data_IF_150993755581
#
_entry.id   IF_150993755581
#
_cell.length_a   1.000
_cell.length_b   1.000
_cell.length_c   1.000
_cell.angle_alpha   90.00
_cell.angle_beta   90.00
_cell.angle_gamma   90.00
#
_symmetry.space_group_name_H-M   'P 1'
#
loop_
_entity.id
_entity.type
_entity.pdbx_description
1 polymer ?
#
# COMPACT_ATOMS: atom_id res chain seq x y z
N UNK A 1 6.67 11.20 -9.85
CA UNK A 1 8.34 11.06 -9.11
C UNK A 1 7.77 11.12 -7.86
N UNK A 2 7.63 12.28 -6.98
CA UNK A 2 7.18 12.08 -5.71
C UNK A 2 6.16 11.64 -5.17
N UNK A 3 5.01 11.34 -5.96
CA UNK A 3 3.84 10.65 -5.49
C UNK A 3 4.09 8.75 -5.32
N UNK A 4 4.92 8.30 -6.66
CA UNK A 4 5.83 7.24 -6.98
C UNK A 4 6.32 6.61 -5.85
N UNK A 5 7.31 7.35 -5.21
CA UNK A 5 8.20 7.25 -4.03
C UNK A 5 7.99 7.40 -3.02
N UNK A 6 6.75 8.08 -2.38
CA UNK A 6 6.15 8.01 -0.93
C UNK A 6 5.08 7.15 -0.93
N UNK A 7 4.32 6.75 -1.89
CA UNK A 7 3.35 5.52 -1.79
C UNK A 7 3.72 4.29 -2.06
N UNK A 8 4.63 3.88 -2.84
CA UNK A 8 5.38 2.89 -2.38
C UNK A 8 6.41 2.47 -1.02
N UNK A 9 6.84 3.89 -0.88
CA UNK A 9 7.65 3.92 0.95
C UNK A 9 6.64 3.23 1.99
N UNK A 10 5.48 3.50 2.14
CA UNK A 10 4.62 3.36 3.04
C UNK A 10 4.07 2.29 2.95
N UNK A 11 3.81 2.00 1.79
CA UNK A 11 3.00 0.59 1.69
C UNK A 11 4.17 -0.64 1.52
N UNK A 12 5.31 -0.18 1.32
CA UNK A 12 6.33 -1.20 1.58
C UNK A 12 6.59 -1.80 3.15
N UNK A 13 6.37 -0.14 3.50
CA UNK A 13 6.97 -0.06 4.86
C UNK A 13 5.48 -1.05 5.93
N UNK A 14 4.45 -0.47 5.44
CA UNK A 14 3.35 -1.81 6.00
C UNK A 14 3.36 -3.23 5.51
N UNK A 15 3.48 -3.29 4.49
CA UNK A 15 4.05 -5.21 4.29
C UNK A 15 5.23 -5.21 5.07
N UNK A 16 6.35 -4.73 5.49
CA UNK A 16 7.26 -4.72 6.43
C UNK A 16 6.72 -5.11 7.38
N UNK A 17 5.83 -3.98 8.22
CA UNK A 17 5.81 -4.32 9.69
C UNK A 17 4.89 -5.56 9.73
N UNK A 18 3.56 -6.08 8.81
CA UNK A 18 3.21 -7.25 8.78
C UNK A 18 3.82 -8.20 8.60
N UNK A 19 4.62 -8.25 7.88
CA UNK A 19 5.75 -9.32 7.77
C UNK A 19 6.21 -9.72 8.85
N UNK A 20 6.55 -8.47 9.94
CA UNK A 20 7.41 -8.93 10.98
C UNK A 20 6.48 -9.25 12.19
N UNK A 21 5.31 -9.05 12.06
CA UNK A 21 3.94 -8.98 13.61
C UNK A 21 3.93 -10.63 13.06
N UNK A 22 3.58 -10.61 11.61
CA UNK A 22 3.26 -12.32 11.68
C UNK A 22 4.17 -13.51 11.88
N UNK A 23 5.52 -12.94 11.57
CA UNK A 23 6.58 -13.86 12.19
C UNK A 23 7.11 -14.07 13.52
N UNK A 24 6.52 -13.58 14.33
CA UNK A 24 6.56 -13.31 15.92
C UNK A 24 5.39 -14.30 15.90
N UNK A 25 4.44 -14.51 15.36
CA UNK A 25 3.10 -14.87 15.74
C UNK A 25 3.71 -16.71 15.70
N UNK A 26 4.05 -16.67 14.05
CA UNK A 26 4.19 -18.11 13.88
C UNK A 26 4.96 -18.04 12.32
N UNK A 27 6.65 -18.50 12.64
CA UNK A 27 7.93 -18.61 12.20
C UNK A 27 7.26 -19.42 10.62
N UNK A 28 6.42 -19.68 10.26
CA UNK A 28 5.74 -21.18 9.11
C UNK A 28 6.40 -20.31 7.65
N UNK A 29 6.68 -21.30 6.72
CA UNK A 29 7.15 -20.89 5.57
C UNK A 29 5.85 -20.76 4.62
N UNK A 30 5.05 -21.48 5.09
CA UNK A 30 3.43 -21.21 4.46
C UNK A 30 2.90 -19.47 4.29
N UNK A 31 3.44 -18.81 5.73
CA UNK A 31 2.77 -17.17 5.53
C UNK A 31 3.85 -16.73 4.38
N UNK A 32 4.80 -16.98 4.07
CA UNK A 32 5.22 -16.04 3.30
C UNK A 32 4.87 -16.59 1.52
N UNK A 33 4.76 -17.90 1.81
CA UNK A 33 3.96 -18.28 0.40
C UNK A 33 2.62 -17.32 0.20
N UNK A 34 1.76 -17.52 1.10
CA UNK A 34 0.25 -16.80 0.93
C UNK A 34 0.79 -15.18 0.86
N UNK A 35 1.32 -14.40 1.34
CA UNK A 35 2.06 -12.83 1.35
C UNK A 35 2.50 -12.99 -0.23
N UNK A 36 3.22 -13.72 -1.28
CA UNK A 36 3.79 -13.67 -2.26
C UNK A 36 2.36 -14.22 -3.11
N UNK A 37 1.52 -14.60 -3.00
CA UNK A 37 -0.09 -14.97 -3.82
C UNK A 37 -0.29 -13.97 -3.22
N UNK A 38 -0.60 -12.86 -2.84
CA UNK A 38 -1.29 -11.75 -2.35
C UNK A 38 -0.63 -10.64 -3.34
N UNK A 39 0.71 -10.51 -3.14
CA UNK A 39 1.15 -9.60 -3.76
C UNK A 39 0.96 -9.98 -5.17
N UNK A 40 1.19 -11.27 -6.23
CA UNK A 40 0.73 -11.39 -7.33
C UNK A 40 -0.65 -11.10 -7.67
N UNK A 41 -1.60 -11.25 -6.61
CA UNK A 41 -3.20 -10.98 -7.13
C UNK A 41 -3.31 -9.52 -7.30
N UNK A 42 -2.51 -8.95 -6.45
CA UNK A 42 -2.89 -7.34 -6.00
C UNK A 42 -2.23 -6.74 -7.61
N UNK A 43 -0.73 -7.30 -8.25
CA UNK A 43 -0.67 -6.86 -9.32
C UNK A 43 -1.40 -6.96 -10.48
N UNK A 44 -1.92 -8.44 -10.72
CA UNK A 44 -3.07 -8.39 -11.66
C UNK A 44 -4.19 -8.06 -11.60
N UNK A 45 -5.07 -7.88 -10.38
CA UNK A 45 -5.84 -6.72 -9.90
C UNK A 45 -5.74 -5.30 -10.45
N UNK A 46 -4.48 -4.73 -10.61
CA UNK A 46 -3.75 -2.90 -11.23
C UNK A 46 -3.90 -3.49 -12.84
N UNK A 47 -3.45 -3.96 -13.03
CA UNK A 47 -3.06 -4.19 -14.40
C UNK A 47 -4.40 -4.46 -15.29
N UNK A 48 -5.54 -5.25 -14.16
CA UNK A 48 -6.83 -5.42 -14.93
C UNK A 48 -7.60 -3.93 -15.07
N UNK A 49 -7.43 -3.21 -13.93
CA UNK A 49 -7.72 -2.21 -13.50
C UNK A 49 -7.59 -0.92 -14.72
N UNK A 50 -6.03 -0.69 -14.75
CA UNK A 50 -5.23 -0.17 -15.74
C UNK A 50 -5.77 -0.24 -16.58
N UNK A 51 -6.10 -1.49 -17.69
CA UNK A 51 -7.04 -2.13 -19.13
C UNK A 51 -8.40 -1.20 -19.26
N UNK A 52 -8.42 -1.47 -17.94
CA UNK A 52 -10.11 -1.12 -18.08
C UNK A 52 -10.39 0.36 -18.27
N UNK A 53 -9.22 1.37 -17.95
CA UNK A 53 -9.30 3.17 -17.69
C UNK A 53 -8.46 3.62 -18.29
N UNK A 54 -7.55 2.58 -19.10
CA UNK A 54 -6.58 3.53 -19.85
C UNK A 54 -6.55 4.73 -21.28
N UNK A 55 -8.09 4.31 -21.61
CA UNK A 55 -8.76 5.06 -22.60
C UNK A 55 -9.50 6.47 -21.89
N UNK A 56 -9.36 6.87 -20.23
CA UNK A 56 -9.98 7.50 -19.92
C UNK A 56 -8.67 7.80 -18.63
N UNK A 57 -8.15 8.82 -18.86
CA UNK A 57 -6.84 9.39 -17.83
C UNK A 57 -7.91 9.99 -16.89
N UNK A 58 -8.90 10.54 -16.70
CA UNK A 58 -9.85 11.39 -15.79
C UNK A 58 -10.26 10.73 -14.60
N UNK A 59 -10.67 8.78 -15.64
CA UNK A 59 -11.17 8.30 -14.42
C UNK A 59 -10.06 7.42 -13.86
N UNK A 60 -8.92 7.64 -14.53
CA UNK A 60 -7.63 7.22 -13.41
C UNK A 60 -7.23 7.72 -12.46
N UNK A 61 -6.95 8.90 -12.52
CA UNK A 61 -7.00 9.74 -11.55
C UNK A 61 -7.98 10.10 -10.84
N UNK A 62 -9.20 10.17 -11.16
CA UNK A 62 -10.58 10.33 -9.84
C UNK A 62 -10.16 8.72 -9.28
N UNK A 63 -10.46 7.65 -9.53
CA UNK A 63 -9.66 6.30 -9.07
C UNK A 63 -8.61 6.68 -7.99
N UNK A 64 -7.16 7.09 -8.58
CA UNK A 64 -5.78 7.53 -7.32
C UNK A 64 -6.59 8.60 -6.73
N UNK A 65 -7.59 9.27 -6.93
CA UNK A 65 -7.28 10.28 -5.61
C UNK A 65 -8.68 9.94 -4.39
N UNK A 66 -9.15 9.37 -5.18
CA UNK A 66 -10.19 8.52 -4.15
C UNK A 66 -9.70 7.43 -3.27
N UNK A 67 -8.84 6.46 -3.70
CA UNK A 67 -7.89 5.87 -2.81
C UNK A 67 -7.36 6.21 -2.18
N UNK A 68 -6.43 7.72 -2.29
CA UNK A 68 -5.39 8.54 -1.63
C UNK A 68 -6.21 8.38 -0.59
N UNK A 69 -7.54 9.54 -0.25
CA UNK A 69 -8.22 10.07 0.00
C UNK A 69 -8.72 8.61 1.08
N UNK A 70 -9.29 7.21 0.96
CA UNK A 70 -9.31 6.43 1.82
C UNK A 70 -8.48 5.83 2.96
N UNK A 71 -7.06 6.23 2.08
CA UNK A 71 -5.57 5.68 3.02
C UNK A 71 -5.37 7.09 3.78
N UNK A 72 -5.77 7.92 3.74
CA UNK A 72 -5.86 9.01 4.68
C UNK A 72 -6.40 9.07 5.75
N UNK A 73 -7.87 8.72 5.44
CA UNK A 73 -8.67 8.13 6.75
C UNK A 73 -8.43 6.94 7.37
N UNK A 74 -7.85 5.98 6.61
CA UNK A 74 -7.42 5.00 6.84
C UNK A 74 -6.16 4.73 8.31
N UNK A 75 -5.00 5.62 7.36
CA UNK A 75 -3.81 5.86 7.96
C UNK A 75 -4.11 6.64 9.34
N UNK A 76 -4.79 7.31 10.19
CA UNK A 76 -5.28 8.06 11.42
C UNK A 76 -4.96 6.58 12.64
N UNK A 77 -5.21 5.44 11.98
CA UNK A 77 -6.21 3.96 12.86
C UNK A 77 -5.06 2.78 12.34
N UNK A 78 -3.67 3.57 12.17
CA UNK A 78 -3.22 1.93 10.99
C UNK A 78 -2.44 1.57 12.34
N UNK A 79 -2.17 1.61 13.40
CA UNK A 79 -1.62 0.99 14.29
C UNK A 79 -2.50 0.01 14.94
N UNK A 80 -4.02 0.64 15.19
CA UNK A 80 -5.17 -0.42 15.31
C UNK A 80 -5.84 -1.25 14.50
N UNK A 81 -5.15 -0.34 13.13
CA UNK A 81 -5.82 -1.10 12.37
C UNK A 81 -4.85 -3.05 11.98
N UNK A 82 -3.35 -3.03 12.16
CA UNK A 82 -2.54 -3.73 12.07
C UNK A 82 -2.54 -4.78 13.28
N UNK A 83 -3.09 -3.96 14.67
CA UNK A 83 -3.28 -5.08 15.65
C UNK A 83 -4.94 -5.84 15.58
N UNK A 84 -5.51 -5.53 15.12
CA UNK A 84 -6.97 -5.97 14.72
C UNK A 84 -6.68 -7.29 13.81
N UNK A 85 -6.23 -6.84 12.27
CA UNK A 85 -5.30 -8.09 12.21
C UNK A 85 -4.71 -9.22 12.45
N UNK A 86 -4.00 -8.77 13.07
CA UNK A 86 -3.13 -9.54 13.79
C UNK A 86 -3.99 -10.11 15.25
N UNK A 87 -4.59 -10.07 16.05
CA UNK A 87 -5.47 -10.84 16.89
C UNK A 87 -7.01 -11.51 16.04
N UNK A 88 -7.40 -10.91 14.57
CA UNK A 88 -7.76 -11.65 13.82
C UNK A 88 -7.37 -13.04 13.63
N UNK A 89 -5.94 -13.05 13.14
CA UNK A 89 -5.03 -14.01 12.79
C UNK A 89 -5.12 -15.40 13.24
N UNK A 90 -4.51 -14.65 15.28
CA UNK A 90 -4.40 -15.33 16.08
C UNK A 90 -5.08 -16.26 16.66
N UNK A 91 -6.90 -15.21 16.24
CA UNK A 91 -8.06 -15.86 16.95
C UNK A 91 -8.47 -16.89 16.56
N UNK A 92 -8.13 -17.58 15.25
CA UNK A 92 -8.06 -18.24 13.95
C UNK A 92 -7.69 -19.53 13.88
N UNK A 93 -7.58 -20.61 14.49
CA UNK A 93 -7.41 -21.76 14.40
C UNK A 93 -7.47 -22.43 12.81
N UNK A 94 -8.19 -21.95 11.80
CA UNK A 94 -8.39 -22.44 10.65
C UNK A 94 -6.99 -22.28 9.44
N UNK A 95 -6.50 -22.97 9.13
CA UNK A 95 -5.54 -22.08 8.15
C UNK A 95 -6.08 -21.34 7.19
N UNK A 96 -7.15 -21.61 6.64
CA UNK A 96 -8.49 -21.42 5.12
C UNK A 96 -8.54 -19.93 5.62
N UNK A 97 -8.48 -19.66 7.04
CA UNK A 97 -8.88 -17.92 7.39
C UNK A 97 -7.42 -17.17 7.56
N UNK A 98 -6.40 -18.17 8.22
CA UNK A 98 -5.25 -17.74 8.10
C UNK A 98 -4.77 -17.50 6.14
N UNK A 99 -4.96 -17.91 5.73
CA UNK A 99 -4.62 -17.93 4.18
C UNK A 99 -5.45 -17.18 3.17
N UNK A 100 -6.58 -16.95 3.32
CA UNK A 100 -7.42 -15.55 3.21
C UNK A 100 -6.91 -13.94 3.74
N UNK A 101 -6.97 -13.72 4.53
CA UNK A 101 -6.11 -12.70 5.52
C UNK A 101 -5.06 -12.46 5.02
N UNK A 102 -4.02 -13.10 5.33
CA UNK A 102 -2.63 -12.39 4.77
C UNK A 102 -2.88 -11.99 3.17
N UNK A 103 -3.54 -13.50 2.02
CA UNK A 103 -3.78 -12.80 1.29
C UNK A 103 -3.97 -11.74 0.35
N UNK A 104 -5.52 -11.39 1.34
CA UNK A 104 -6.29 -10.08 0.84
C UNK A 104 -4.85 -8.86 1.63
N UNK A 105 -4.34 -8.71 2.69
CA UNK A 105 -3.64 -7.76 2.98
C UNK A 105 -2.73 -7.49 2.32
N UNK A 106 -1.64 -8.60 1.51
CA UNK A 106 -0.67 -8.15 0.98
C UNK A 106 -1.50 -7.59 -0.54
N UNK A 107 -2.10 -8.41 -1.05
CA UNK A 107 -2.70 -8.62 -2.06
C UNK A 107 -3.50 -6.80 -2.21
N UNK A 108 -4.00 -6.00 -1.48
CA UNK A 108 -4.19 -4.84 -1.22
C UNK A 108 -3.16 -3.94 -1.58
N UNK A 109 -2.09 -4.27 -0.10
CA UNK A 109 -1.04 -3.53 -0.79
C UNK A 109 -0.32 -3.51 -1.69
N UNK A 110 0.07 -4.90 -2.49
CA UNK A 110 0.33 -4.69 -3.98
C UNK A 110 -0.24 -3.73 -4.70
N UNK A 111 -1.78 -4.00 -4.93
CA UNK A 111 -2.60 -3.23 -5.44
C UNK A 111 -2.28 -1.76 -5.43
N UNK A 112 -2.44 -1.29 -4.47
CA UNK A 112 -2.46 0.01 -4.41
C UNK A 112 -1.07 0.85 -4.94
N UNK A 113 -0.02 -0.03 -4.67
CA UNK A 113 1.16 0.23 -4.69
C UNK A 113 1.73 0.08 -6.90
N UNK A 114 0.97 -0.91 -7.17
CA UNK A 114 1.04 -0.97 -8.77
C UNK A 114 -0.35 0.01 -9.20
N UNK A 115 -1.34 0.03 -8.99
CA UNK A 115 -2.42 1.13 -9.19
C UNK A 115 -2.02 2.50 -9.42
N UNK A 116 -1.38 2.68 -8.47
CA UNK A 116 -0.46 4.15 -8.19
C UNK A 116 0.14 4.04 -9.68
N UNK A 117 1.40 3.19 -9.37
CA UNK A 117 2.46 3.49 -10.65
C UNK A 117 1.68 3.10 -12.04
N UNK A 118 0.53 2.78 -12.07
CA UNK A 118 -0.05 2.29 -13.68
C UNK A 118 -1.01 3.57 -13.99
N UNK A 119 -1.78 3.89 -13.33
CA UNK A 119 -2.36 4.79 -13.41
C UNK A 119 -2.10 6.51 -13.52
N UNK A 120 -0.63 6.67 -13.07
CA UNK A 120 -0.38 8.09 -13.00
C UNK A 120 0.88 8.07 -13.98
N UNK A 121 0.65 8.88 -14.80
CA UNK A 121 0.94 8.99 -16.30
C UNK A 121 2.61 10.08 -15.58
N UNK A 122 2.77 10.25 -14.77
CA UNK A 122 3.94 11.18 -14.08
C UNK A 122 5.14 9.56 -13.22
N UNK A 123 4.53 8.95 -12.98
CA UNK A 123 4.72 7.33 -12.01
C UNK A 123 6.33 7.37 -12.73
N UNK A 124 7.30 7.08 -11.89
CA UNK A 124 8.22 6.62 -12.21
C UNK A 124 8.88 5.22 -11.64
N UNK A 125 8.98 4.16 -12.23
CA UNK A 125 9.57 3.14 -11.56
C UNK A 125 10.97 3.47 -10.50
N UNK A 126 11.64 3.85 -11.47
CA UNK A 126 13.33 3.97 -10.30
C UNK A 126 12.64 4.75 -9.19
N UNK A 127 11.99 5.90 -9.22
CA UNK A 127 11.43 5.92 -7.71
C UNK A 127 11.02 5.14 -6.94
N UNK A 128 9.81 4.36 -7.45
CA UNK A 128 9.39 3.12 -6.59
C UNK A 128 10.51 2.36 -6.33
N UNK A 129 11.53 1.99 -6.74
CA UNK A 129 12.58 1.07 -6.93
C UNK A 129 13.25 1.87 -5.25
N UNK A 130 13.67 3.15 -5.57
CA UNK A 130 14.63 3.77 -4.64
C UNK A 130 13.50 3.66 -3.19
N UNK A 131 12.65 3.51 -3.47
CA UNK A 131 11.56 3.72 -2.09
C UNK A 131 11.61 2.26 -1.47
N UNK A 132 11.71 1.25 -2.17
CA UNK A 132 11.65 0.13 -1.96
C UNK A 132 13.07 -0.20 -0.83
N UNK A 133 14.10 0.08 -1.52
CA UNK A 133 15.31 0.29 -0.79
C UNK A 133 15.67 0.66 0.55
N UNK A 134 14.33 2.47 0.14
CA UNK A 134 14.31 2.97 1.32
C UNK A 134 13.71 2.33 2.80
N UNK A 135 12.32 1.87 2.46
CA UNK A 135 11.95 0.33 3.18
C UNK A 135 12.66 -0.06 3.97
N UNK A 136 13.48 -1.21 3.05
CA UNK A 136 14.05 -2.30 3.85
C UNK A 136 14.48 -1.38 4.97
N UNK A 137 15.81 -0.38 4.53
CA UNK A 137 17.03 0.16 5.52
C UNK A 137 15.68 1.33 6.75
N UNK A 138 14.85 1.52 6.80
CA UNK A 138 14.09 2.19 7.43
C UNK A 138 13.14 1.18 8.95
N UNK A 139 12.84 0.06 7.65
CA UNK A 139 12.48 -1.44 8.91
C UNK A 139 13.41 -1.46 9.60
N UNK A 140 14.90 -1.71 9.09
CA UNK A 140 16.06 -2.28 10.36
C UNK A 140 16.36 -1.18 10.65
N UNK A 141 16.54 -0.22 10.68
CA UNK A 141 16.70 0.91 11.77
C UNK A 141 15.46 1.05 12.47
N UNK A 142 14.50 0.98 12.08
CA UNK A 142 13.11 1.32 12.58
C UNK A 142 13.10 -0.45 13.95
N UNK A 143 13.54 -1.60 13.93
CA UNK A 143 13.43 -2.10 14.79
C UNK A 143 14.46 -1.82 15.61
N UNK A 144 15.78 -1.14 15.95
CA UNK A 144 16.29 -0.54 16.58
C UNK A 144 15.49 0.66 17.08
N UNK A 145 15.17 1.83 16.53
CA UNK A 145 14.62 3.10 17.32
C UNK A 145 13.09 2.96 16.83
N UNK A 146 12.21 3.00 17.85
CA UNK A 146 10.90 3.00 17.91
C UNK A 146 10.46 4.94 17.52
N UNK A 147 11.19 5.81 17.53
CA UNK A 147 10.56 7.30 17.41
C UNK A 147 10.92 7.01 15.31
N UNK A 148 11.53 6.60 15.14
CA UNK A 148 11.82 6.82 13.52
C UNK A 148 10.29 6.08 12.96
N UNK A 149 9.93 4.86 13.86
CA UNK A 149 8.46 4.20 12.86
C UNK A 149 7.54 4.82 13.16
N UNK A 150 7.02 5.60 14.55
CA UNK A 150 6.20 6.66 15.12
C UNK A 150 6.29 7.88 14.26
N UNK A 151 7.34 8.69 13.71
CA UNK A 151 7.62 9.58 12.74
C UNK A 151 6.77 8.96 11.48
N UNK A 152 7.00 8.24 10.73
CA UNK A 152 6.71 7.80 9.97
C UNK A 152 5.43 7.12 9.24
N UNK A 153 4.68 7.01 10.63
CA UNK A 153 3.81 6.71 10.86
C UNK A 153 2.24 7.62 10.87
N UNK A 154 3.11 8.33 11.79
CA UNK A 154 2.07 9.30 12.02
C UNK A 154 2.27 10.79 11.12
N UNK A 155 3.09 10.52 10.20
CA UNK A 155 3.09 11.73 9.35
C UNK A 155 2.63 11.13 7.96
N UNK A 156 2.88 10.38 7.50
CA UNK A 156 2.78 9.50 5.90
C UNK A 156 1.06 9.44 6.14
N UNK A 157 -0.10 9.43 6.56
CA UNK A 157 -1.17 9.64 6.16
C UNK A 157 -1.61 11.14 5.44
N UNK A 158 -1.00 12.08 6.40
CA UNK A 158 -0.64 13.72 5.52
C UNK A 158 -0.63 13.93 4.35
N UNK A 159 0.86 12.94 3.64
CA UNK A 159 1.34 12.79 2.28
C UNK A 159 0.26 12.37 1.34
N UNK A 160 -0.66 11.52 2.20
CA UNK A 160 -1.79 10.56 0.96
C UNK A 160 -3.17 12.19 1.13
N UNK A 161 -3.30 12.73 1.55
CA UNK A 161 -4.18 13.60 1.72
C UNK A 161 -3.61 14.85 0.62
N UNK A 162 -2.27 14.96 0.49
CA UNK A 162 -1.52 16.17 -0.11
C UNK A 162 -1.94 15.54 -2.03
N UNK A 163 -1.66 14.39 -1.95
CA UNK A 163 -1.37 13.61 -3.29
C UNK A 163 -2.66 13.27 -3.52
N UNK A 164 -4.08 13.29 -2.92
CA UNK A 164 -5.22 12.92 -2.88
C UNK A 164 -5.81 14.22 -3.61
N UNK A 165 -5.40 15.21 -2.67
CA UNK A 165 -6.26 16.87 -3.98
C UNK A 165 -5.46 16.68 -4.85
N UNK A 166 -4.43 16.70 -4.99
CA UNK A 166 -3.35 16.79 -6.25
C UNK A 166 -3.83 16.05 -7.36
N UNK A 167 -4.09 14.67 -7.36
CA UNK A 167 -5.30 13.84 -8.27
C UNK A 167 -6.51 13.99 -8.30
N UNK A 168 -6.83 14.68 -7.35
CA UNK A 168 -8.46 15.64 -7.62
C UNK A 168 -8.41 16.55 -8.65
N UNK A 169 -7.30 17.43 -8.42
CA UNK A 169 -7.45 18.50 -9.38
C UNK A 169 -7.27 17.77 -10.71
N UNK A 170 -5.60 17.19 -11.00
CA UNK A 170 -5.91 16.86 -12.63
C UNK A 170 -6.87 15.70 -13.19
N UNK A 171 -7.84 15.28 -12.32
CA UNK A 171 -8.74 14.70 -12.81
C UNK A 171 -9.72 15.71 -13.01
N UNK A 172 -10.35 17.09 -12.17
CA UNK A 172 -11.12 17.49 -12.81
C UNK A 172 -10.47 18.90 -13.88
N UNK A 173 -9.08 18.78 -14.08
CA UNK A 173 -8.56 19.36 -15.28
C UNK A 173 -8.56 18.74 -16.87
N UNK A 174 -8.62 17.14 -16.31
CA UNK A 174 -8.85 16.38 -17.54
C UNK A 174 -10.54 16.66 -18.43
N UNK A 175 -11.12 16.69 -17.25
CA UNK A 175 -12.56 16.80 -17.50
C UNK A 175 -13.07 17.63 -18.16
N UNK A 176 -12.20 19.27 -18.37
CA UNK A 176 -12.58 20.72 -18.75
C UNK A 176 -11.97 20.42 -20.11
N UNK A 177 -11.02 19.40 -20.72
CA UNK A 177 -10.48 19.47 -22.19
C UNK A 177 -11.34 19.01 -22.78
N UNK A 178 -12.83 17.80 -22.27
CA UNK A 178 -13.37 17.69 -23.07
C UNK A 178 -14.84 18.50 -23.28
#
# INVERSE_FOLDING_TARGET
MIASFTVTLIECLEIALITLLLTKISASVRLYIYGIIGLVLGYFASVALYELVEDYEWVGYGILSLMLFYLFFRGKDMAAHVKEHIEEIQSVTKELVIFVTVVTVYGRESFEIFAQLLLNETASWSAAGAAVIVAIVAFFVGQRNKQVNRFIFTWGHWVYLGLALWFGYECIEHLHII
#
